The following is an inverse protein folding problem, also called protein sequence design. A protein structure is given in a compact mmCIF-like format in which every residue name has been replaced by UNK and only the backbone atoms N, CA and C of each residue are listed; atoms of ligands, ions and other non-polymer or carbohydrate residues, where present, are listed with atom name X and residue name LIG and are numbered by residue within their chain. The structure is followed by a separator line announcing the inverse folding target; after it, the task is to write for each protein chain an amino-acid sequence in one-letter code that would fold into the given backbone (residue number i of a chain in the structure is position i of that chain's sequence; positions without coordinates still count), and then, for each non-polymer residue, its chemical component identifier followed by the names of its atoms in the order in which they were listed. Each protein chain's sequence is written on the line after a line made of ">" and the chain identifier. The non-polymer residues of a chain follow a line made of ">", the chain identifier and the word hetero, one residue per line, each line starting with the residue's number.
data_IF_971390953817
#
_entry.id   IF_971390953817
#
_cell.length_a   1.000
_cell.length_b   1.000
_cell.length_c   1.000
_cell.angle_alpha   90.00
_cell.angle_beta   90.00
_cell.angle_gamma   90.00
#
_symmetry.space_group_name_H-M   'P 1'
#
loop_
_entity.id
_entity.type
_entity.pdbx_description
1 polymer ?
#
# COMPACT_ATOMS: atom_id res chain seq x y z
N UNK A 1 -10.66 -31.30 4.52
CA UNK A 1 -9.67 -30.71 3.94
C UNK A 1 -9.44 -29.49 2.97
N UNK A 2 -9.77 -28.06 3.57
CA UNK A 2 -9.46 -27.01 2.50
C UNK A 2 -8.43 -26.46 2.16
N UNK A 3 -8.30 -26.45 0.67
CA UNK A 3 -7.10 -26.11 -0.15
C UNK A 3 -6.99 -24.69 -0.46
N UNK A 4 -5.58 -24.15 -0.07
CA UNK A 4 -6.72 -22.90 -0.53
C UNK A 4 -7.36 -21.93 -1.90
N UNK A 5 -8.12 -21.13 -1.51
CA UNK A 5 -8.67 -20.80 -3.15
C UNK A 5 -7.66 -20.57 -3.80
N UNK A 6 -7.82 -21.30 -4.77
CA UNK A 6 -7.26 -20.57 -6.18
C UNK A 6 -7.60 -19.20 -6.59
N UNK A 7 -6.59 -18.72 -6.99
CA UNK A 7 -6.60 -17.19 -7.48
C UNK A 7 -6.20 -16.18 -7.36
N UNK A 8 -6.01 -14.97 -8.05
CA UNK A 8 -5.33 -13.93 -8.10
C UNK A 8 -5.33 -12.20 -7.45
N UNK A 9 -4.36 -11.75 -6.98
CA UNK A 9 -4.65 -10.50 -6.12
C UNK A 9 -3.90 -9.75 -7.53
N UNK A 10 -4.86 -8.72 -7.90
CA UNK A 10 -4.16 -7.90 -8.81
C UNK A 10 -4.11 -6.49 -7.68
N UNK A 11 -3.15 -5.98 -8.08
CA UNK A 11 -2.68 -4.51 -7.11
C UNK A 11 -2.37 -3.27 -8.07
N UNK A 12 -2.76 -2.26 -8.15
CA UNK A 12 -3.04 -1.31 -9.00
C UNK A 12 -1.90 -0.25 -8.18
N UNK A 13 -0.54 -0.08 -7.99
CA UNK A 13 0.18 0.86 -7.42
C UNK A 13 0.18 2.07 -8.28
N UNK A 14 -0.69 2.78 -8.22
CA UNK A 14 -1.03 4.07 -8.71
C UNK A 14 -0.23 5.47 -8.38
N UNK A 15 0.01 6.15 -8.78
CA UNK A 15 0.83 7.44 -8.15
C UNK A 15 0.33 7.75 -7.11
N UNK A 16 -0.93 8.56 -7.40
CA UNK A 16 -1.74 8.67 -6.51
C UNK A 16 -2.45 8.32 -5.71
N UNK A 17 -3.23 7.23 -6.24
CA UNK A 17 -3.81 5.99 -5.40
C UNK A 17 -3.19 5.08 -5.96
N UNK A 18 -3.84 4.26 -5.39
CA UNK A 18 -3.53 2.11 -5.17
C UNK A 18 -5.32 1.69 -5.07
N UNK A 19 -5.37 0.71 -5.47
CA UNK A 19 -6.67 -0.57 -5.68
C UNK A 19 -6.13 -1.91 -6.04
N UNK A 20 -7.16 -2.57 -5.41
CA UNK A 20 -6.86 -3.72 -5.78
C UNK A 20 -8.14 -5.19 -5.97
N UNK A 21 -7.72 -6.05 -6.99
CA UNK A 21 -8.95 -6.85 -7.62
C UNK A 21 -8.62 -7.88 -7.34
N UNK A 22 -9.36 -8.94 -7.07
CA UNK A 22 -9.31 -10.49 -6.76
C UNK A 22 -10.36 -11.37 -7.66
N UNK A 23 -9.38 -11.72 -8.14
CA UNK A 23 -9.60 -12.76 -9.59
C UNK A 23 -9.76 -14.38 -8.80
N UNK A 24 -10.77 -14.92 -8.87
CA UNK A 24 -10.81 -16.17 -8.27
C UNK A 24 -11.20 -16.89 -9.58
N UNK A 25 -11.00 -18.38 -9.16
CA UNK A 25 -10.97 -19.25 -10.50
C UNK A 25 -12.31 -19.86 -11.37
N UNK A 26 -13.19 -18.98 -10.86
CA UNK A 26 -14.33 -18.70 -11.82
C UNK A 26 -15.12 -17.27 -11.20
N UNK A 27 -15.41 -16.87 -12.48
CA UNK A 27 -16.12 -15.86 -12.25
C UNK A 27 -15.37 -14.39 -12.25
N UNK A 28 -15.44 -13.42 -12.74
CA UNK A 28 -15.06 -11.88 -13.43
C UNK A 28 -14.09 -11.76 -11.83
N UNK A 29 -13.22 -10.83 -12.05
CA UNK A 29 -12.20 -9.86 -11.31
C UNK A 29 -13.75 -8.91 -10.04
N UNK A 30 -12.92 -8.52 -9.28
CA UNK A 30 -13.85 -7.81 -8.18
C UNK A 30 -12.70 -6.90 -7.27
N UNK A 31 -13.36 -5.76 -7.43
CA UNK A 31 -12.48 -4.86 -6.28
C UNK A 31 -12.72 -5.06 -5.29
N UNK A 32 -11.65 -5.03 -4.47
CA UNK A 32 -11.34 -4.73 -2.61
C UNK A 32 -11.60 -3.74 -2.23
N UNK A 33 -12.66 -3.72 -1.19
CA UNK A 33 -13.10 -2.35 -0.32
C UNK A 33 -11.36 -2.28 0.46
N UNK A 34 -10.67 -0.66 0.48
CA UNK A 34 -9.45 -0.92 1.65
C UNK A 34 -9.66 0.05 2.28
N UNK A 35 -10.68 1.05 2.35
CA UNK A 35 -11.00 1.67 3.18
C UNK A 35 -12.52 2.29 3.62
N UNK A 36 -13.04 1.19 4.14
CA UNK A 36 -14.23 1.15 4.68
C UNK A 36 -14.80 0.58 3.17
N UNK A 37 -16.13 1.42 2.86
CA UNK A 37 -16.12 0.57 1.55
C UNK A 37 -15.57 1.54 -0.02
N UNK A 38 -15.05 2.42 0.22
CA UNK A 38 -13.64 2.68 -1.05
C UNK A 38 -12.81 1.95 -1.36
N UNK A 39 -12.93 1.80 -2.69
CA UNK A 39 -11.93 0.61 -3.59
C UNK A 39 -10.83 1.36 -3.59
N UNK A 40 -10.48 2.54 -4.20
CA UNK A 40 -9.41 3.29 -4.42
C UNK A 40 -8.70 4.16 -2.36
N UNK A 41 -7.26 3.50 -2.51
CA UNK A 41 -6.71 4.35 -1.19
C UNK A 41 -5.59 5.38 -1.82
N UNK A 42 -5.55 6.62 -1.05
CA UNK A 42 -3.87 7.41 -1.32
C UNK A 42 -3.03 6.48 -1.34
N UNK A 43 -2.19 6.56 -2.19
CA UNK A 43 -0.99 5.85 -2.11
C UNK A 43 0.05 6.96 -0.87
N UNK A 44 0.26 7.05 0.37
CA UNK A 44 0.45 7.73 0.77
C UNK A 44 0.90 7.05 2.27
N UNK A 45 2.11 7.43 2.87
CA UNK A 45 2.25 6.90 4.62
C UNK A 45 2.61 7.78 4.92
N UNK A 46 2.46 7.94 6.26
CA UNK A 46 2.04 9.08 7.46
C UNK A 46 3.43 8.41 8.66
N UNK A 47 4.33 8.76 8.98
CA UNK A 47 5.33 8.51 10.06
C UNK A 47 4.88 9.36 11.14
N UNK A 48 4.06 8.79 12.58
CA UNK A 48 3.60 9.87 13.62
C UNK A 48 5.05 9.92 14.15
N UNK A 49 5.25 11.05 14.42
CA UNK A 49 6.68 11.15 15.89
C UNK A 49 5.95 11.16 17.08
N UNK A 50 4.96 11.61 17.55
CA UNK A 50 4.39 11.31 18.21
C UNK A 50 4.21 10.46 19.31
N UNK A 51 3.82 9.44 18.88
CA UNK A 51 3.68 8.03 19.00
C UNK A 51 4.52 6.94 18.19
N UNK A 52 5.08 7.39 17.24
CA UNK A 52 5.90 6.46 16.52
C UNK A 52 5.41 5.08 15.92
N UNK A 53 3.70 5.85 15.19
CA UNK A 53 3.32 5.04 14.53
C UNK A 53 2.73 5.26 13.16
N UNK A 54 2.89 4.10 12.31
CA UNK A 54 3.00 4.40 11.45
C UNK A 54 1.05 3.93 10.38
N UNK A 55 1.14 5.24 9.62
CA UNK A 55 -0.55 5.42 8.78
C UNK A 55 -0.30 5.12 7.71
N UNK A 56 -1.57 4.90 7.18
CA UNK A 56 -1.56 4.81 5.65
C UNK A 56 -2.57 5.23 4.45
N UNK A 57 -3.07 5.82 3.38
CA UNK A 57 -3.89 5.99 2.78
C UNK A 57 -4.80 7.60 2.93
N UNK A 58 -5.69 7.63 3.52
CA UNK A 58 -6.69 8.86 4.25
C UNK A 58 -6.44 8.92 5.25
N UNK A 59 -5.92 7.87 6.32
CA UNK A 59 -5.71 8.17 7.39
C UNK A 59 -4.21 9.05 7.80
N UNK A 60 -2.89 8.57 6.39
CA UNK A 60 -2.27 9.13 6.39
C UNK A 60 -1.97 10.51 5.93
N UNK A 61 -3.07 11.37 5.33
CA UNK A 61 -3.36 12.51 4.69
C UNK A 61 -4.02 13.24 5.76
N UNK A 62 -5.11 12.74 6.45
CA UNK A 62 -5.84 13.22 7.40
C UNK A 62 -4.62 13.79 8.60
N UNK A 63 -4.05 13.37 9.31
CA UNK A 63 -3.11 13.27 10.19
C UNK A 63 -2.15 14.51 9.72
N UNK A 64 -1.25 14.11 8.30
CA UNK A 64 -0.60 15.33 8.11
C UNK A 64 -1.71 16.84 8.04
N UNK A 65 -2.97 16.54 7.64
CA UNK A 65 -3.51 17.91 7.64
C UNK A 65 -4.04 18.54 9.28
N UNK A 66 -4.25 17.73 9.74
CA UNK A 66 -4.48 17.97 11.21
C UNK A 66 -3.21 18.56 11.49
N UNK A 67 -1.77 18.49 11.17
CA UNK A 67 -1.12 19.30 12.08
C UNK A 67 0.38 18.49 12.83
N UNK A 68 -0.11 16.92 12.83
CA UNK A 68 0.69 16.27 13.58
C UNK A 68 1.77 15.95 13.49
N UNK A 69 2.69 16.31 14.08
CA UNK A 69 4.15 16.03 14.01
C UNK A 69 4.22 14.64 13.44
N UNK A 70 5.04 14.75 12.59
CA UNK A 70 6.09 13.19 11.56
C UNK A 70 5.86 13.77 9.99
N UNK A 71 6.05 12.73 9.62
CA UNK A 71 6.48 12.52 8.03
C UNK A 71 5.64 12.11 7.11
N UNK A 72 5.24 12.87 5.85
CA UNK A 72 4.38 12.24 5.23
C UNK A 72 4.90 12.05 3.68
N UNK A 73 5.04 10.84 3.45
CA UNK A 73 5.46 10.02 2.15
C UNK A 73 4.36 9.78 0.66
N UNK A 74 4.40 10.88 -0.04
CA UNK A 74 3.24 10.41 -1.01
C UNK A 74 4.25 9.99 -2.40
N UNK A 75 3.25 9.49 -3.47
CA UNK A 75 3.74 9.25 -4.61
C UNK A 75 4.63 8.46 -4.59
N UNK A 76 4.39 7.26 -4.14
CA UNK A 76 5.68 6.59 -3.81
C UNK A 76 5.81 5.30 -5.16
N UNK A 77 5.28 5.49 -6.01
CA UNK A 77 5.42 4.92 -7.19
C UNK A 77 6.60 5.63 -8.16
N UNK A 78 6.34 6.91 -7.91
CA UNK A 78 7.65 7.12 -8.79
C UNK A 78 9.17 7.07 -8.13
N UNK A 79 8.87 6.49 -7.39
CA UNK A 79 10.41 6.02 -6.64
C UNK A 79 10.51 4.75 -7.14
N UNK A 80 9.92 4.24 -8.07
CA UNK A 80 10.20 2.86 -8.56
C UNK A 80 11.33 2.35 -9.72
N UNK A 81 10.80 3.64 -10.73
CA UNK A 81 11.57 3.66 -12.17
C UNK A 81 13.08 4.78 -11.48
N UNK A 82 13.56 5.32 -10.22
CA UNK A 82 14.08 6.30 -10.25
C UNK A 82 15.50 5.76 -9.25
N UNK A 83 16.83 5.98 -9.33
CA UNK A 83 17.72 5.97 -8.68
C UNK A 83 17.81 6.21 -6.93
N UNK A 84 16.18 7.31 -7.09
CA UNK A 84 16.08 7.30 -5.80
C UNK A 84 15.28 6.18 -4.52
N UNK A 85 15.10 4.91 -5.31
CA UNK A 85 14.79 3.61 -4.59
C UNK A 85 15.73 3.30 -4.07
N UNK A 86 17.07 3.33 -4.07
CA UNK A 86 17.95 3.11 -2.91
C UNK A 86 18.53 3.97 -2.31
N UNK A 87 18.03 5.07 -2.15
CA UNK A 87 18.40 5.73 -1.10
C UNK A 87 17.63 6.02 0.05
N UNK A 88 18.29 6.65 0.85
CA UNK A 88 17.17 6.56 2.37
C UNK A 88 17.18 7.88 2.70
N UNK A 89 16.51 8.45 3.59
CA UNK A 89 15.67 9.31 4.11
C UNK A 89 15.61 9.10 5.86
N UNK A 90 15.56 10.24 6.38
CA UNK A 90 15.27 10.14 7.62
C UNK A 90 13.50 10.10 8.45
N UNK A 91 13.61 8.70 9.20
CA UNK A 91 12.04 9.19 9.23
C UNK A 91 12.05 8.80 11.07
N UNK A 92 11.64 9.44 12.26
CA UNK A 92 11.55 9.27 13.13
C UNK A 92 13.18 8.84 13.93
N UNK A 93 14.22 10.37 13.16
CA UNK A 93 15.55 9.95 13.78
C UNK A 93 16.39 8.68 13.10
N UNK A 94 15.64 8.08 12.30
CA UNK A 94 16.29 7.21 12.02
C UNK A 94 16.43 6.86 10.37
N UNK A 95 17.45 6.05 9.99
CA UNK A 95 17.69 6.25 8.46
C UNK A 95 16.91 5.00 7.98
N UNK A 96 15.80 4.96 6.95
CA UNK A 96 15.18 4.22 6.27
C UNK A 96 15.60 4.61 4.88
N UNK A 97 15.47 3.05 3.79
CA UNK A 97 15.52 3.14 2.60
C UNK A 97 13.96 3.70 1.45
N UNK A 98 14.12 4.19 0.93
CA UNK A 98 12.76 4.29 -0.06
C UNK A 98 12.18 3.19 -0.33
N UNK A 99 12.77 2.00 -0.63
CA UNK A 99 12.73 0.49 -0.80
C UNK A 99 11.86 -0.09 0.19
N UNK A 100 12.50 0.51 1.71
CA UNK A 100 11.83 -0.28 2.76
C UNK A 100 10.35 0.51 2.81
N UNK A 101 9.83 1.98 2.72
CA UNK A 101 8.74 2.68 2.54
C UNK A 101 7.72 1.90 1.78
N UNK A 102 8.27 1.67 0.55
CA UNK A 102 7.11 1.45 -0.42
C UNK A 102 6.91 -0.04 -0.09
N UNK A 103 7.66 -0.84 0.34
CA UNK A 103 7.66 -1.91 0.79
C UNK A 103 6.52 -2.19 2.41
N UNK A 104 6.33 -1.11 2.81
CA UNK A 104 5.76 -0.80 3.97
C UNK A 104 3.89 -0.76 3.84
N UNK A 105 4.42 0.01 2.63
CA UNK A 105 3.08 0.17 1.97
C UNK A 105 2.59 -1.02 1.27
N UNK A 106 3.06 -1.59 0.24
CA UNK A 106 2.62 -2.85 -0.78
C UNK A 106 2.25 -3.91 0.92
N UNK A 107 3.00 -3.84 1.76
CA UNK A 107 2.61 -4.99 2.57
C UNK A 107 1.08 -5.00 3.78
N UNK A 108 0.80 -3.11 3.94
CA UNK A 108 -0.31 -2.86 3.96
C UNK A 108 -1.54 -3.35 3.23
N UNK A 109 -1.30 -3.08 2.54
CA UNK A 109 -2.39 -3.60 0.61
C UNK A 109 -2.26 -5.01 0.98
N UNK A 110 -1.19 -5.69 0.97
CA UNK A 110 -1.54 -7.39 1.25
C UNK A 110 -2.40 -7.83 2.48
N UNK A 111 -1.99 -6.90 3.78
CA UNK A 111 -2.58 -7.05 4.78
C UNK A 111 -4.45 -6.78 4.64
N UNK A 112 -4.76 -5.98 3.97
CA UNK A 112 -5.90 -5.12 3.89
C UNK A 112 -6.77 -6.17 2.87
N UNK A 113 -5.91 -6.78 1.97
CA UNK A 113 -6.78 -7.79 0.87
C UNK A 113 -6.96 -9.59 1.87
N UNK A 114 -6.07 -9.59 3.04
CA UNK A 114 -6.00 -10.54 3.80
C UNK A 114 -6.94 -10.93 4.36
N UNK A 115 -7.35 -9.48 5.33
CA UNK A 115 -8.41 -9.29 5.93
C UNK A 115 -9.79 -9.46 5.11
N UNK A 116 -10.08 -8.63 3.74
CA UNK A 116 -11.03 -8.38 2.73
C UNK A 116 -11.59 -9.97 2.55
N UNK A 117 -10.68 -11.07 2.11
CA UNK A 117 -10.80 -12.10 1.74
C UNK A 117 -10.92 -13.47 2.45
N UNK A 118 -10.19 -13.09 3.95
CA UNK A 118 -10.30 -13.91 4.51
C UNK A 118 -9.12 -15.41 5.10
N UNK A 119 -8.20 -14.85 3.84
CA UNK A 119 -7.08 -15.89 3.79
C UNK A 119 -5.97 -14.74 3.14
N UNK A 120 -4.63 -15.16 3.09
CA UNK A 120 -3.54 -14.75 2.35
C UNK A 120 -3.64 -14.89 1.04
N UNK A 121 -3.52 -13.96 -0.16
CA UNK A 121 -3.18 -14.47 -1.41
C UNK A 121 -1.75 -14.92 -1.86
N UNK A 122 -1.91 -16.04 -2.48
CA UNK A 122 -0.79 -16.89 -2.75
C UNK A 122 -0.24 -16.08 -4.32
N UNK A 123 -1.07 -15.79 -4.83
CA UNK A 123 -0.54 -15.40 -6.30
C UNK A 123 -1.07 -13.88 -6.22
N UNK A 124 0.05 -12.89 -6.75
CA UNK A 124 0.16 -11.89 -6.34
C UNK A 124 0.57 -10.57 -8.46
N UNK A 125 -0.26 -10.22 -9.06
CA UNK A 125 0.05 -9.97 -10.21
C UNK A 125 0.18 -7.86 -9.92
N UNK A 126 1.30 -7.27 -10.41
CA UNK A 126 1.10 -5.84 -10.05
C UNK A 126 1.97 -4.99 -11.44
N UNK A 127 1.19 -4.14 -12.17
CA UNK A 127 1.84 -3.50 -13.44
C UNK A 127 2.71 -2.79 -12.95
N UNK A 128 3.26 -2.82 -14.05
CA UNK A 128 5.08 -1.91 -14.07
C UNK A 128 4.13 -0.54 -14.30
N UNK A 129 4.87 0.05 -13.89
CA UNK A 129 5.12 1.98 -14.31
C UNK A 129 5.56 2.07 -16.19
N UNK A 130 4.53 2.33 -16.90
CA UNK A 130 4.80 2.49 -18.01
C UNK A 130 5.71 4.44 -18.30
N UNK A 131 6.16 4.62 -19.32
CA UNK A 131 6.91 5.43 -19.41
C UNK A 131 7.34 6.07 -20.92
#
# INVERSE_FOLDING_TARGET
>A
MTASPAGTLGIDFGTSNSAMAWAGPQGPARLIPLEGAAVAMPTAVFFNAEDQTTHFGRDAMAQYLAGTEGRLLRSLKSLLGSSLILESTVVNHRQMRFLDIVATFLGELRHRATQALGHAPERVVMGRPVH
#
